data_IF_871848826877
#
_entry.id   IF_871848826877
#
_cell.length_a   1.000
_cell.length_b   1.000
_cell.length_c   1.000
_cell.angle_alpha   90.00
_cell.angle_beta   90.00
_cell.angle_gamma   90.00
#
_symmetry.space_group_name_H-M   'P 1'
#
loop_
_entity.id
_entity.type
_entity.pdbx_description
1 polymer ?
#
# COMPACT_ATOMS: atom_id res chain seq x y z
N UNK A 1 -52.00 -2.14 -6.74
CA UNK A 1 -51.11 -2.34 -7.41
C UNK A 1 -50.05 -1.18 -6.77
N UNK A 2 -50.23 -0.18 -6.35
CA UNK A 2 -49.26 0.84 -5.91
C UNK A 2 -48.06 -0.15 -4.94
N UNK A 3 -48.65 -0.83 -3.70
CA UNK A 3 -47.60 -1.36 -2.78
C UNK A 3 -46.88 -3.00 -2.90
N UNK A 4 -47.48 -3.52 -4.34
CA UNK A 4 -46.27 -3.93 -5.09
C UNK A 4 -44.94 -3.12 -5.68
N UNK A 5 -45.27 -2.25 -5.95
CA UNK A 5 -44.15 -1.23 -6.84
C UNK A 5 -43.37 -0.38 -5.97
N UNK A 6 -43.86 -0.09 -4.89
CA UNK A 6 -42.61 0.66 -3.64
C UNK A 6 -42.17 -0.78 -3.27
N UNK A 7 -42.60 -1.88 -3.18
CA UNK A 7 -41.85 -2.99 -2.28
C UNK A 7 -40.87 -3.21 -3.41
N UNK A 8 -40.67 -3.21 -4.74
CA UNK A 8 -39.84 -3.63 -5.62
C UNK A 8 -38.84 -2.47 -5.78
N UNK A 9 -39.54 -0.88 -5.94
CA UNK A 9 -38.43 0.12 -5.80
C UNK A 9 -37.14 -0.05 -4.80
N UNK A 10 -37.92 -0.28 -3.65
CA UNK A 10 -37.23 -0.44 -1.96
C UNK A 10 -36.41 -1.64 -2.22
N UNK A 11 -36.40 -2.93 -2.78
CA UNK A 11 -35.37 -3.92 -3.29
C UNK A 11 -34.22 -3.51 -4.33
N UNK A 12 -34.66 -2.59 -5.32
CA UNK A 12 -33.60 -2.08 -6.28
C UNK A 12 -32.59 -1.45 -5.93
N UNK A 13 -33.27 -0.40 -5.35
CA UNK A 13 -32.55 0.82 -4.74
C UNK A 13 -31.27 -0.16 -3.59
N UNK A 14 -31.87 -1.20 -2.63
CA UNK A 14 -30.91 -1.76 -1.82
C UNK A 14 -29.65 -2.81 -2.40
N UNK A 15 -30.33 -2.54 -3.47
CA UNK A 15 -29.40 -3.91 -4.72
C UNK A 15 -28.34 -3.10 -4.68
N UNK A 16 -28.27 -1.67 -5.52
CA UNK A 16 -28.04 -0.79 -5.71
C UNK A 16 -26.44 -0.18 -4.88
N UNK A 17 -27.38 0.15 -3.47
CA UNK A 17 -26.59 0.49 -2.10
C UNK A 17 -25.41 -0.77 -1.96
N UNK A 18 -26.02 -2.12 -2.02
CA UNK A 18 -25.24 -3.44 -1.38
C UNK A 18 -24.30 -3.57 -2.39
N UNK A 19 -24.14 -3.26 -4.10
CA UNK A 19 -23.45 -3.24 -4.91
C UNK A 19 -21.86 -2.40 -4.99
N UNK A 20 -22.45 -1.02 -4.30
CA UNK A 20 -21.71 -0.27 -3.90
C UNK A 20 -21.03 -0.43 -3.28
N UNK A 21 -21.44 -0.75 -1.96
CA UNK A 21 -20.52 -1.37 -0.58
C UNK A 21 -19.75 -1.94 -1.08
N UNK A 22 -19.83 -3.72 -1.96
CA UNK A 22 -19.04 -4.51 -1.68
C UNK A 22 -17.96 -3.93 -2.80
N UNK A 23 -17.97 -3.35 -3.70
CA UNK A 23 -16.84 -2.66 -4.61
C UNK A 23 -16.34 -2.24 -3.76
N UNK A 24 -16.29 -1.01 -3.26
CA UNK A 24 -15.49 -0.40 -2.10
C UNK A 24 -14.60 -0.88 -1.24
N UNK A 25 -15.75 -2.04 -0.58
CA UNK A 25 -14.76 -3.00 0.04
C UNK A 25 -13.75 -3.79 -0.23
N UNK A 26 -13.70 -4.47 -1.62
CA UNK A 26 -12.95 -5.32 -2.59
C UNK A 26 -11.51 -4.20 -3.05
N UNK A 27 -12.21 -2.40 -3.52
CA UNK A 27 -10.79 -2.01 -3.37
C UNK A 27 -9.91 -1.75 -2.75
N UNK A 28 -10.59 -1.59 -1.22
CA UNK A 28 -9.77 -1.32 0.41
C UNK A 28 -9.27 -2.38 0.92
N UNK A 29 -10.01 -3.54 0.02
CA UNK A 29 -8.98 -5.17 0.73
C UNK A 29 -7.85 -5.49 -0.51
N UNK A 30 -7.68 -4.92 -1.47
CA UNK A 30 -6.94 -5.29 -1.92
C UNK A 30 -5.77 -4.07 -1.94
N UNK A 31 -6.22 -3.21 -1.61
CA UNK A 31 -4.74 -1.57 -0.91
C UNK A 31 -4.37 -2.78 0.86
N UNK A 32 -5.15 -2.60 1.50
CA UNK A 32 -4.31 -3.61 2.56
C UNK A 32 -3.68 -4.76 2.16
N UNK A 33 -4.13 -5.65 1.35
CA UNK A 33 -3.48 -6.78 0.81
C UNK A 33 -2.07 -6.73 0.43
N UNK A 34 -2.21 -5.35 -0.69
CA UNK A 34 -0.48 -5.20 -1.65
C UNK A 34 -0.34 -4.12 -0.16
N UNK A 35 -0.67 -3.29 0.65
CA UNK A 35 0.23 -3.13 1.72
C UNK A 35 1.04 -3.67 2.61
N UNK A 36 0.53 -4.89 3.06
CA UNK A 36 0.94 -5.54 3.79
C UNK A 36 2.14 -6.70 2.74
N UNK A 37 1.89 -6.78 1.59
CA UNK A 37 3.15 -7.65 0.82
C UNK A 37 3.99 -7.05 0.52
N UNK A 38 3.93 -5.92 0.45
CA UNK A 38 4.83 -4.66 0.31
C UNK A 38 5.52 -4.39 1.35
N UNK A 39 5.78 -4.40 2.71
CA UNK A 39 6.11 -4.17 4.01
C UNK A 39 6.88 -5.47 3.96
N UNK A 40 6.51 -6.65 3.71
CA UNK A 40 6.71 -8.41 3.76
C UNK A 40 8.04 -8.14 3.04
N UNK A 41 7.83 -7.40 1.84
CA UNK A 41 8.90 -7.62 1.02
C UNK A 41 9.91 -6.40 1.18
N UNK A 42 9.59 -5.68 1.80
CA UNK A 42 10.95 -4.75 2.66
C UNK A 42 11.27 -5.16 3.46
N UNK A 43 10.37 -5.84 4.46
CA UNK A 43 11.10 -6.55 5.88
C UNK A 43 12.39 -7.78 5.13
N UNK A 44 11.79 -8.68 4.36
CA UNK A 44 12.66 -9.60 3.24
C UNK A 44 13.93 -8.71 2.89
N UNK A 45 13.98 -7.78 2.55
CA UNK A 45 15.19 -6.84 1.91
C UNK A 45 16.12 -6.28 2.93
N UNK A 46 15.28 -5.92 4.49
CA UNK A 46 16.31 -5.29 5.23
C UNK A 46 17.23 -6.63 5.96
N UNK A 47 16.27 -8.08 5.82
CA UNK A 47 17.05 -9.15 6.58
C UNK A 47 18.02 -9.85 5.53
N UNK A 48 18.03 -9.52 4.22
CA UNK A 48 18.78 -10.06 3.71
C UNK A 48 18.98 -9.27 2.24
N UNK A 49 19.62 -8.18 2.53
CA UNK A 49 20.27 -7.18 1.52
C UNK A 49 20.73 -7.79 0.54
N UNK A 50 21.56 -8.66 0.21
CA UNK A 50 22.05 -9.35 -0.81
C UNK A 50 21.61 -10.00 -1.63
N UNK A 51 20.37 -10.25 -1.23
CA UNK A 51 19.35 -11.07 -2.00
C UNK A 51 18.85 -10.49 -3.12
N UNK A 52 19.71 -10.13 -4.69
CA UNK A 52 18.55 -9.53 -5.42
C UNK A 52 17.43 -9.68 -6.11
N UNK A 53 16.98 -10.72 -5.31
CA UNK A 53 15.25 -11.85 -5.71
C UNK A 53 14.45 -10.78 -4.80
N UNK A 54 15.17 -10.68 -3.17
CA UNK A 54 14.48 -9.97 -1.84
C UNK A 54 14.00 -8.10 -2.69
N UNK A 55 15.15 -7.57 -3.39
CA UNK A 55 15.29 -6.40 -3.98
C UNK A 55 13.70 -6.43 -5.09
N UNK A 56 13.89 -7.05 -5.85
CA UNK A 56 13.29 -7.47 -7.00
C UNK A 56 11.78 -7.29 -6.83
N UNK A 57 11.62 -8.08 -5.89
CA UNK A 57 10.13 -8.45 -4.86
C UNK A 57 9.84 -7.25 -4.35
N UNK A 58 10.58 -6.84 -3.64
CA UNK A 58 10.23 -5.62 -3.12
C UNK A 58 10.13 -4.21 -3.91
N UNK A 59 10.18 -4.16 -5.24
CA UNK A 59 10.27 -3.26 -5.99
C UNK A 59 8.84 -3.60 -7.07
N UNK A 60 8.35 -4.77 -7.24
CA UNK A 60 7.33 -5.06 -8.02
C UNK A 60 6.07 -4.96 -7.14
N UNK A 61 6.43 -5.32 -5.72
CA UNK A 61 5.09 -5.37 -4.88
C UNK A 61 4.83 -3.48 -4.63
N UNK A 62 6.35 -3.20 -4.14
CA UNK A 62 6.23 -1.34 -4.18
C UNK A 62 5.41 -0.98 -5.28
N UNK A 63 6.01 -1.15 -6.11
CA UNK A 63 5.43 -0.11 -7.93
C UNK A 63 3.72 -0.33 -7.76
N UNK A 64 3.10 -2.28 -7.28
CA UNK A 64 1.91 -1.93 -7.46
C UNK A 64 0.91 -1.75 -6.29
N UNK A 65 1.79 -1.33 -5.02
CA UNK A 65 1.08 -0.77 -4.02
C UNK A 65 0.96 1.40 -4.54
N UNK A 66 1.94 1.89 -4.96
CA UNK A 66 1.67 2.89 -5.13
C UNK A 66 1.26 3.13 -6.63
N UNK A 67 0.58 1.97 -7.40
CA UNK A 67 0.05 2.34 -8.60
C UNK A 67 -1.82 2.03 -8.13
N UNK A 68 -1.53 1.55 -7.24
CA UNK A 68 -3.20 1.39 -6.25
C UNK A 68 -3.51 2.66 -5.32
N UNK A 69 -2.51 3.02 -4.81
CA UNK A 69 -2.70 4.50 -4.42
C UNK A 69 -2.70 5.66 -5.17
N UNK A 70 -2.00 5.88 -6.21
CA UNK A 70 -2.59 6.65 -7.30
C UNK A 70 -3.27 6.79 -7.99
N UNK A 71 -4.67 5.12 -8.11
CA UNK A 71 -5.79 4.97 -8.71
C UNK A 71 -7.01 5.48 -7.41
N UNK A 72 -6.98 5.42 -6.63
CA UNK A 72 -7.22 5.78 -5.34
C UNK A 72 -7.31 7.51 -5.79
N UNK A 73 -6.04 8.22 -5.35
CA UNK A 73 -6.09 9.21 -5.58
C UNK A 73 -6.86 10.22 -6.75
N UNK A 74 -6.75 9.75 -7.85
CA UNK A 74 -7.27 10.00 -8.76
C UNK A 74 -8.82 9.83 -9.06
N UNK A 75 -9.47 8.65 -7.94
CA UNK A 75 -11.23 8.70 -7.48
C UNK A 75 -10.97 9.64 -6.87
N UNK A 76 -10.49 10.14 -5.68
CA UNK A 76 -10.58 11.03 -5.15
C UNK A 76 -11.09 12.36 -5.24
N UNK A 77 -10.09 12.52 -6.65
CA UNK A 77 -10.03 13.81 -7.36
C UNK A 77 -10.96 13.89 -8.00
N UNK A 78 -11.72 12.73 -9.05
CA UNK A 78 -13.08 13.09 -9.52
C UNK A 78 -14.13 13.11 -8.51
N UNK A 79 -14.03 12.31 -7.33
CA UNK A 79 -15.26 12.92 -6.45
C UNK A 79 -15.09 13.88 -5.39
N UNK A 80 -14.56 14.89 -5.84
CA UNK A 80 -14.08 16.33 -4.83
C UNK A 80 -13.35 15.94 -3.11
N UNK A 81 -13.03 14.39 -3.09
CA UNK A 81 -12.75 14.16 -1.68
C UNK A 81 -11.34 14.42 -1.79
N UNK A 82 -10.78 14.82 0.29
CA UNK A 82 -9.40 14.82 0.51
C UNK A 82 -8.76 13.97 -0.25
N UNK A 83 -7.63 14.48 -0.14
CA UNK A 83 -6.23 13.30 -1.04
C UNK A 83 -5.31 13.92 -0.17
N UNK A 84 -5.25 14.07 0.81
CA UNK A 84 -3.75 14.67 2.18
C UNK A 84 -3.47 13.10 2.75
N UNK A 85 -4.19 12.23 2.93
CA UNK A 85 -3.37 11.25 3.62
C UNK A 85 -2.95 10.20 2.33
N UNK A 86 -3.66 10.22 1.12
CA UNK A 86 -3.50 9.13 -0.08
C UNK A 86 -1.75 9.90 -0.80
N UNK A 87 -1.53 11.14 -0.84
CA UNK A 87 -0.41 11.67 -1.29
C UNK A 87 0.22 11.51 -0.32
N UNK A 88 0.57 11.70 1.14
CA UNK A 88 1.32 11.61 2.17
C UNK A 88 1.35 9.91 2.25
N UNK A 89 0.90 9.21 2.10
CA UNK A 89 1.12 7.41 1.98
C UNK A 89 1.90 7.62 0.37
N UNK A 90 1.96 8.00 -0.50
CA UNK A 90 2.46 8.27 -1.59
C UNK A 90 3.69 8.44 -1.66
N UNK A 91 4.11 9.20 -1.16
CA UNK A 91 5.50 10.34 -0.95
C UNK A 91 6.25 8.77 0.14
N UNK A 92 5.62 8.90 1.27
CA UNK A 92 6.30 7.51 2.04
C UNK A 92 6.17 6.15 1.02
N UNK A 93 5.56 5.81 0.12
CA UNK A 93 5.97 4.59 -0.29
C UNK A 93 6.85 4.74 -1.32
N UNK A 94 6.88 5.89 -2.00
CA UNK A 94 8.13 6.01 -3.60
C UNK A 94 9.35 6.28 -2.59
N UNK A 95 9.36 6.89 -1.31
CA UNK A 95 10.43 7.14 -0.39
C UNK A 95 11.33 5.55 -0.08
N UNK A 96 10.32 4.82 0.83
CA UNK A 96 11.09 3.22 0.57
C UNK A 96 11.29 2.77 -0.70
N UNK A 97 10.70 3.33 -1.45
CA UNK A 97 11.23 1.83 -2.89
C UNK A 97 12.73 2.74 -3.30
N UNK A 98 12.93 4.05 -2.80
CA UNK A 98 14.06 4.80 -3.58
C UNK A 98 15.53 4.10 -2.53
N UNK A 99 15.17 3.83 -1.51
CA UNK A 99 15.91 3.17 -0.08
C UNK A 99 16.26 1.81 -0.69
N UNK A 100 15.45 0.96 -1.09
CA UNK A 100 15.51 -0.09 -1.49
C UNK A 100 16.61 -0.40 -2.79
N UNK A 101 16.62 0.34 -3.15
CA UNK A 101 18.02 1.03 -4.51
C UNK A 101 19.18 0.93 -4.02
N UNK A 102 19.39 1.56 -2.77
CA UNK A 102 20.83 2.40 -2.24
C UNK A 102 21.70 0.52 -1.69
N UNK A 103 22.26 0.24 -2.74
CA UNK A 103 23.69 -1.11 -2.47
C UNK A 103 24.41 -0.46 -1.72
N UNK A 104 24.63 -0.88 -0.52
CA UNK A 104 26.54 -0.59 0.06
C UNK A 104 27.11 0.12 0.67
N UNK A 105 26.69 1.31 0.92
CA UNK A 105 27.49 2.31 1.41
C UNK A 105 27.30 3.09 2.33
N UNK A 106 25.84 2.75 3.20
CA UNK A 106 25.55 3.88 4.07
C UNK A 106 25.85 2.38 5.44
N UNK A 107 26.64 3.31 5.89
CA UNK A 107 27.33 2.98 7.61
C UNK A 107 25.95 3.06 8.22
N UNK A 108 26.00 2.72 9.82
CA UNK A 108 24.87 1.94 10.30
C UNK A 108 23.93 3.47 10.72
N UNK A 109 23.06 2.65 10.07
CA UNK A 109 21.65 3.72 10.22
C UNK A 109 21.31 4.68 11.44
N UNK A 110 21.78 3.91 12.76
CA UNK A 110 20.79 3.71 13.82
C UNK A 110 22.34 3.71 14.95
N UNK A 111 22.62 5.00 15.86
CA UNK A 111 23.85 4.69 16.89
C UNK A 111 23.25 3.21 17.48
N UNK A 112 22.08 2.47 17.73
CA UNK A 112 22.15 1.07 18.44
C UNK A 112 22.96 0.10 17.15
N UNK A 113 22.45 -0.16 16.01
CA UNK A 113 23.21 -0.50 14.54
C UNK A 113 24.97 0.31 14.91
N UNK A 114 25.35 0.78 15.10
CA UNK A 114 26.56 1.15 14.95
C UNK A 114 27.42 0.62 15.93
N UNK A 115 26.80 0.85 17.21
CA UNK A 115 27.55 -0.27 18.87
C UNK A 115 27.35 -1.02 18.27
N UNK A 116 26.53 -1.95 17.95
CA UNK A 116 26.61 -3.65 17.93
C UNK A 116 27.69 -3.56 16.92
N UNK A 117 27.99 -3.45 15.45
CA UNK A 117 29.24 -3.13 14.63
C UNK A 117 30.21 -3.34 15.09
N UNK A 118 30.56 -2.32 16.47
CA UNK A 118 31.65 -2.22 16.38
C UNK A 118 32.22 -2.97 18.04
N UNK A 119 31.13 -3.91 18.13
CA UNK A 119 31.72 -4.76 19.26
C UNK A 119 31.99 -6.67 18.80
N UNK A 120 31.16 -6.66 16.94
CA UNK A 120 31.74 -8.12 16.69
C UNK A 120 33.25 -7.47 16.11
N UNK A 121 33.79 -6.67 16.15
CA UNK A 121 35.37 -6.52 15.53
C UNK A 121 36.56 -6.76 16.57
N UNK A 122 36.01 -6.82 17.96
CA UNK A 122 37.10 -7.18 19.10
C UNK A 122 37.59 -8.55 19.32
#
# INVERSE_FOLDING_TARGET
MDTLFWGIALAVIGLIIAVHLAYLSKQEEAKQTAKQRYQQALHQVRTNPDAASSQNLAQTRGKKYIELLEAERRQRVYNDQSTWQVDAELVRAKQQLVISRHQRNQGPTSYAEWQQQNQQQQ
#
